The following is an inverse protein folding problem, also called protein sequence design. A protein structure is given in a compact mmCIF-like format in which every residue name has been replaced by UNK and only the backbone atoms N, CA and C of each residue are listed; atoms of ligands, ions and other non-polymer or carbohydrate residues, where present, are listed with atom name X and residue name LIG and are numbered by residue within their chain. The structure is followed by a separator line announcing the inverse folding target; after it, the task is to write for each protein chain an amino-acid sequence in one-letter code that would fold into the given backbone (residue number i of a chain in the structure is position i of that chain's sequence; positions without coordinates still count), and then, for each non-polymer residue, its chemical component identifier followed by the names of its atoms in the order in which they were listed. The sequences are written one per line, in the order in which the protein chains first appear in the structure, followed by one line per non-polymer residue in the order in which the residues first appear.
data_IF_758798820327
#
_entry.id   IF_758798820327
#
_cell.length_a   1.000
_cell.length_b   1.000
_cell.length_c   1.000
_cell.angle_alpha   90.00
_cell.angle_beta   90.00
_cell.angle_gamma   90.00
#
_symmetry.space_group_name_H-M   'P 1'
#
loop_
_entity.id
_entity.type
_entity.pdbx_description
1 polymer ?
#
# COMPACT_ATOMS: atom_id res chain seq x y z
N UNK A 1 14.98 -5.80 12.03
CA UNK A 1 14.75 -5.31 10.77
C UNK A 1 15.58 -5.52 9.93
N UNK A 2 15.78 -6.00 8.78
CA UNK A 2 16.94 -6.20 7.78
C UNK A 2 17.09 -4.64 6.76
N UNK A 3 17.96 -4.39 6.88
CA UNK A 3 17.73 -3.28 5.33
C UNK A 3 17.25 -4.23 4.33
N UNK A 4 16.92 -5.24 3.82
CA UNK A 4 16.26 -5.49 2.83
C UNK A 4 14.84 -5.27 2.69
N UNK A 5 13.90 -5.31 4.44
CA UNK A 5 12.38 -4.67 4.74
C UNK A 5 12.74 -3.85 4.82
N UNK A 6 13.16 -2.86 5.30
CA UNK A 6 13.01 -0.89 5.02
C UNK A 6 13.04 -0.73 3.27
N UNK A 7 13.95 -1.17 2.51
CA UNK A 7 13.46 -0.92 1.63
C UNK A 7 13.05 -1.46 0.91
N UNK A 8 12.38 -2.62 0.96
CA UNK A 8 10.58 -2.94 0.38
C UNK A 8 9.95 -2.60 0.87
N UNK A 9 9.64 -1.69 2.25
CA UNK A 9 8.55 -0.55 2.55
C UNK A 9 8.58 0.35 2.07
N UNK A 10 9.69 0.92 1.98
CA UNK A 10 9.74 2.26 1.11
C UNK A 10 9.11 2.16 -0.44
N UNK A 11 9.23 0.71 -0.84
CA UNK A 11 8.97 0.38 -2.39
C UNK A 11 7.08 0.68 -2.45
N UNK A 12 6.86 -0.15 -1.12
CA UNK A 12 5.56 -0.23 -1.13
C UNK A 12 4.72 1.07 -0.77
N UNK A 13 5.30 2.10 0.09
CA UNK A 13 4.64 3.53 -0.01
C UNK A 13 4.75 4.18 -1.05
N UNK A 14 5.71 3.75 -2.13
CA UNK A 14 5.81 4.33 -3.32
C UNK A 14 4.52 4.27 -4.40
N UNK A 15 4.71 2.33 -4.51
CA UNK A 15 3.62 2.01 -5.17
C UNK A 15 1.65 2.48 -4.20
N UNK A 16 1.84 2.60 -3.20
CA UNK A 16 -0.08 3.48 -2.78
C UNK A 16 0.26 4.83 -3.08
N UNK A 17 0.70 5.36 -2.69
CA UNK A 17 1.07 6.58 -3.03
C UNK A 17 0.71 7.09 -4.61
N UNK A 18 1.18 6.23 -5.73
CA UNK A 18 1.08 6.33 -7.03
C UNK A 18 -0.05 5.45 -7.78
N UNK A 19 -0.65 4.96 -7.02
CA UNK A 19 -1.85 3.77 -7.88
C UNK A 19 -3.43 3.80 -6.63
N UNK A 20 -2.89 3.51 -5.09
CA UNK A 20 -4.37 3.53 -4.59
C UNK A 20 -4.77 5.27 -3.81
N UNK A 21 -3.84 5.77 -3.65
CA UNK A 21 -3.93 7.27 -3.06
C UNK A 21 -5.56 7.57 -2.62
N UNK A 22 -6.07 6.94 -1.34
CA UNK A 22 -7.29 7.31 -1.18
C UNK A 22 -7.86 9.01 -0.49
N UNK A 23 -7.02 9.23 -0.38
CA UNK A 23 -6.54 10.38 0.46
C UNK A 23 -6.60 12.14 -0.34
N UNK A 24 -6.42 11.95 -2.11
CA UNK A 24 -6.31 12.51 -3.29
C UNK A 24 -5.12 13.37 -2.57
N UNK A 25 -4.15 13.09 -2.35
CA UNK A 25 -2.83 13.53 -1.97
C UNK A 25 -2.76 14.05 -3.06
N UNK A 26 -1.81 15.55 -3.68
CA UNK A 26 -1.24 15.90 -4.71
C UNK A 26 0.65 15.41 -3.98
N UNK A 27 0.57 14.60 -5.71
CA UNK A 27 1.79 13.76 -5.30
C UNK A 27 2.90 14.47 -6.19
N UNK A 28 3.43 15.95 -5.86
CA UNK A 28 4.14 17.08 -5.90
C UNK A 28 4.25 17.09 -4.52
N UNK A 29 3.75 16.71 -3.57
CA UNK A 29 4.32 16.69 -1.98
C UNK A 29 4.84 16.37 -2.15
N UNK A 30 6.20 15.43 -2.24
CA UNK A 30 7.32 15.24 -1.29
C UNK A 30 8.10 15.55 -0.97
N UNK A 31 7.51 16.34 0.49
CA UNK A 31 8.28 16.82 1.44
C UNK A 31 9.26 15.30 2.09
N UNK A 32 10.37 14.99 2.55
CA UNK A 32 10.99 13.86 3.39
C UNK A 32 9.69 13.72 4.25
N UNK A 33 8.62 12.68 3.44
CA UNK A 33 7.84 11.93 3.95
C UNK A 33 7.20 12.28 5.28
N UNK A 34 6.34 12.43 5.67
CA UNK A 34 5.56 12.55 7.02
C UNK A 34 4.86 10.65 6.58
N UNK A 35 5.76 9.70 6.98
CA UNK A 35 5.71 8.73 6.72
C UNK A 35 4.95 8.09 7.24
N UNK A 36 4.33 8.34 8.60
CA UNK A 36 3.85 7.38 9.57
C UNK A 36 2.61 6.76 9.10
N UNK A 37 1.79 6.82 8.26
CA UNK A 37 0.64 6.49 8.06
C UNK A 37 0.79 5.37 6.97
N UNK A 38 1.70 5.91 5.90
CA UNK A 38 1.56 5.26 4.98
C UNK A 38 2.65 3.93 5.27
N UNK A 39 3.86 3.91 6.10
CA UNK A 39 4.35 3.40 6.91
C UNK A 39 3.82 2.11 7.82
N UNK A 40 2.99 2.73 8.74
CA UNK A 40 2.01 1.85 9.32
C UNK A 40 0.89 1.03 8.34
N UNK A 41 0.69 1.15 7.05
CA UNK A 41 0.23 -0.01 5.98
C UNK A 41 1.35 -0.60 5.68
N UNK A 42 2.53 -0.23 4.96
CA UNK A 42 3.51 -0.65 4.03
C UNK A 42 3.93 -2.05 5.05
N UNK A 43 4.60 -2.02 6.60
CA UNK A 43 4.81 -2.72 7.13
C UNK A 43 4.25 -4.44 7.40
N UNK A 44 2.73 -4.25 7.79
CA UNK A 44 1.53 -5.24 7.54
C UNK A 44 1.25 -5.36 6.12
N UNK A 45 1.34 -5.02 5.20
CA UNK A 45 1.39 -4.98 3.99
C UNK A 45 2.76 -5.94 3.19
N UNK A 46 3.60 -5.80 3.56
CA UNK A 46 5.03 -5.90 3.80
C UNK A 46 4.88 -8.01 4.07
N UNK A 47 4.53 -7.57 5.40
CA UNK A 47 4.47 -9.22 6.30
C UNK A 47 3.51 -10.27 5.58
N UNK A 48 2.17 -9.81 4.83
CA UNK A 48 1.02 -10.27 4.23
C UNK A 48 2.18 -11.15 3.00
N UNK A 49 2.57 -10.06 2.03
CA UNK A 49 3.22 -10.69 0.83
C UNK A 49 4.22 -11.32 1.34
N UNK A 50 5.28 -11.58 2.40
CA UNK A 50 5.76 -12.77 2.83
C UNK A 50 5.17 -13.85 3.29
N UNK A 51 4.03 -13.89 3.70
CA UNK A 51 3.13 -14.68 4.49
C UNK A 51 2.16 -15.59 3.19
N UNK A 52 2.38 -14.70 2.10
CA UNK A 52 1.83 -15.27 0.66
C UNK A 52 0.99 -15.28 0.68
N UNK A 53 0.30 -13.56 0.51
CA UNK A 53 -1.23 -13.38 0.71
C UNK A 53 -1.64 -12.93 -0.95
N UNK A 54 -2.86 -13.46 -0.62
CA UNK A 54 -3.79 -13.16 -2.20
C UNK A 54 -3.80 -11.80 -3.12
N UNK A 55 -4.09 -11.39 -3.95
CA UNK A 55 -5.04 -10.15 -4.33
C UNK A 55 -6.55 -10.33 -3.68
N UNK A 56 -7.20 -11.38 -3.01
CA UNK A 56 -7.80 -10.95 -2.58
C UNK A 56 -7.48 -10.55 -1.04
N UNK A 57 -6.47 -11.02 -0.55
CA UNK A 57 -6.18 -10.46 1.34
C UNK A 57 -5.94 -9.02 0.85
N UNK A 58 -4.97 -8.71 -0.20
CA UNK A 58 -4.59 -7.68 -0.30
C UNK A 58 -5.41 -6.49 -0.36
N UNK A 59 -6.63 -6.87 -1.10
CA UNK A 59 -7.95 -5.70 -1.50
C UNK A 59 -8.81 -5.58 0.07
N UNK A 60 -8.68 -6.82 0.39
CA UNK A 60 -9.48 -6.71 2.27
C UNK A 60 -8.52 -5.74 2.94
N UNK A 61 -7.24 -5.76 3.22
CA UNK A 61 -6.31 -4.99 3.81
C UNK A 61 -6.69 -3.47 3.00
N UNK A 62 -6.35 -3.28 1.82
CA UNK A 62 -6.51 -1.72 1.58
C UNK A 62 -8.09 -1.11 2.25
N UNK A 63 -9.21 -2.17 1.72
CA UNK A 63 -10.51 -1.50 1.85
C UNK A 63 -10.55 -1.19 3.53
N UNK A 64 -9.90 -2.18 4.63
CA UNK A 64 -9.89 -2.19 5.56
C UNK A 64 -9.00 -0.68 6.22
N UNK A 65 -8.14 -0.19 5.39
CA UNK A 65 -7.28 0.83 5.54
C UNK A 65 -8.21 2.48 5.39
N UNK A 66 -8.73 1.73 4.21
CA UNK A 66 -9.77 2.86 3.58
C UNK A 66 -10.52 3.10 4.93
N UNK A 67 -11.25 2.73 5.24
CA UNK A 67 -12.81 2.60 6.64
C UNK A 67 -11.72 2.93 7.89
N UNK A 68 -10.47 2.83 8.43
CA UNK A 68 -9.64 3.34 9.10
C UNK A 68 -9.22 4.66 8.98
N UNK A 69 -9.29 5.31 8.23
CA UNK A 69 -8.67 6.55 7.17
C UNK A 69 -10.23 7.38 7.32
N UNK A 70 -11.30 6.73 7.59
CA UNK A 70 -12.33 7.45 7.08
C UNK A 70 -12.89 8.18 5.83
N UNK A 71 -12.19 7.45 5.25
CA UNK A 71 -12.31 7.81 3.42
C UNK A 71 -13.64 7.89 2.99
N UNK A 72 -13.97 9.61 2.74
CA UNK A 72 -15.30 10.40 2.34
C UNK A 72 -15.90 9.67 0.84
N UNK A 73 -15.35 8.61 0.25
CA UNK A 73 -15.82 8.12 -0.37
C UNK A 73 -14.49 6.69 -0.72
N UNK A 74 -14.89 5.55 -0.23
CA UNK A 74 -14.00 4.62 -0.40
C UNK A 74 -13.85 4.49 -2.37
N UNK A 75 -12.81 3.44 -2.51
CA UNK A 75 -12.12 3.04 -4.16
C UNK A 75 -12.86 2.40 -3.97
N UNK A 76 -13.01 2.08 -5.47
CA UNK A 76 -13.90 1.11 -6.41
C UNK A 76 -13.09 -0.33 -6.22
N UNK A 77 -13.61 -1.26 -5.64
CA UNK A 77 -13.14 -3.01 -5.85
C UNK A 77 -12.08 -2.90 -6.72
N UNK A 78 -12.56 -2.48 -8.11
CA UNK A 78 -11.35 -2.48 -9.64
C UNK A 78 -10.16 -1.95 -9.25
N UNK A 79 -9.90 -0.54 -8.57
CA UNK A 79 -8.89 -0.06 -8.53
C UNK A 79 -8.22 -0.69 -7.34
N UNK A 80 -8.98 -1.34 -6.00
CA UNK A 80 -8.33 -2.08 -5.30
C UNK A 80 -7.13 -3.22 -5.58
N UNK A 81 -8.11 -4.06 -6.23
CA UNK A 81 -7.69 -5.36 -6.98
C UNK A 81 -6.49 -4.75 -8.05
N UNK A 82 -6.20 -3.88 -8.91
CA UNK A 82 -5.24 -3.07 -9.62
C UNK A 82 -4.09 -2.97 -8.72
N UNK A 83 -4.55 -2.18 -7.50
CA UNK A 83 -2.87 -1.89 -6.75
C UNK A 83 -2.70 -3.30 -6.30
N UNK A 84 -3.51 -4.02 -5.90
CA UNK A 84 -3.49 -5.32 -5.31
C UNK A 84 -2.67 -6.61 -5.95
N UNK A 85 -2.82 -6.12 -7.51
CA UNK A 85 -1.80 -7.07 -8.34
C UNK A 85 -0.56 -6.16 -8.63
N UNK A 86 -0.41 -5.12 -8.96
CA UNK A 86 0.95 -4.28 -9.19
C UNK A 86 1.65 -4.56 -7.97
N UNK A 87 1.13 -4.74 -6.15
CA UNK A 87 1.96 -5.05 -5.37
C UNK A 87 2.55 -6.26 -5.46
N UNK A 88 1.59 -6.97 -5.23
CA UNK A 88 2.03 -8.90 -5.76
C UNK A 88 2.91 -8.95 -7.12
N UNK A 89 2.93 -8.26 -8.50
CA UNK A 89 3.73 -8.19 -9.35
C UNK A 89 5.14 -7.42 -9.09
N UNK A 90 5.12 -6.51 -8.35
CA UNK A 90 6.22 -6.25 -7.58
C UNK A 90 7.25 -7.09 -7.11
N UNK A 91 6.47 -7.49 -5.98
CA UNK A 91 7.16 -8.37 -5.00
C UNK A 91 7.95 -9.96 -5.51
N UNK A 92 6.94 -10.22 -6.57
CA UNK A 92 7.38 -11.62 -7.36
C UNK A 92 8.73 -11.55 -8.20
N UNK A 93 8.84 -9.98 -8.49
CA UNK A 93 9.96 -9.59 -9.21
C UNK A 93 11.34 -8.93 -8.24
N UNK A 94 11.11 -8.66 -7.32
CA UNK A 94 12.16 -8.09 -6.24
C UNK A 94 12.97 -9.42 -5.73
#
# INVERSE_FOLDING_TARGET
MSAASASAEFQIVGILLMRWDPLDRDPTWFPAVSTDEYDRFASPLYGALVDGATVADIVAMLASYEEELDVAVPSDPAKLAHVARELLDWFERA
#
